data_IF_026313880404
#
_entry.id   IF_026313880404
#
_cell.length_a   1.000
_cell.length_b   1.000
_cell.length_c   1.000
_cell.angle_alpha   90.00
_cell.angle_beta   90.00
_cell.angle_gamma   90.00
#
_symmetry.space_group_name_H-M   'P 1'
#
loop_
_entity.id
_entity.type
_entity.pdbx_description
1 polymer ?
#
# COMPACT_ATOMS: atom_id res chain seq x y z
N UNK A 1 14.43 8.41 -11.41
CA UNK A 1 13.26 8.97 -11.93
C UNK A 1 12.19 8.18 -11.18
N UNK A 2 10.86 8.74 -11.23
CA UNK A 2 9.76 7.80 -10.41
C UNK A 2 9.12 6.68 -11.23
N UNK A 3 8.71 5.79 -11.30
CA UNK A 3 7.68 5.13 -12.10
C UNK A 3 6.71 5.85 -12.60
N UNK A 4 6.42 5.54 -14.27
CA UNK A 4 5.70 6.10 -15.05
C UNK A 4 4.48 5.14 -15.13
N UNK A 5 3.23 5.16 -15.70
CA UNK A 5 2.18 4.52 -15.49
C UNK A 5 1.99 3.28 -16.16
N UNK A 6 3.14 3.21 -17.57
CA UNK A 6 3.17 2.10 -18.01
C UNK A 6 3.90 0.93 -17.53
N UNK A 7 5.42 1.55 -16.71
CA UNK A 7 5.80 0.90 -15.62
C UNK A 7 5.05 -0.07 -14.72
N UNK A 8 4.72 1.22 -13.82
CA UNK A 8 3.59 0.17 -13.03
C UNK A 8 2.60 -0.63 -13.44
N UNK A 9 2.17 -0.42 -14.80
CA UNK A 9 1.31 -1.82 -15.32
C UNK A 9 2.02 -2.90 -15.28
N UNK A 10 3.21 -3.00 -16.13
CA UNK A 10 3.83 -3.79 -15.95
C UNK A 10 4.46 -4.94 -14.62
N UNK A 11 4.82 -3.55 -13.60
CA UNK A 11 5.24 -4.03 -12.24
C UNK A 11 4.05 -5.40 -11.81
N UNK A 12 2.83 -4.12 -11.34
CA UNK A 12 1.50 -4.56 -11.02
C UNK A 12 1.04 -5.52 -11.42
N UNK A 13 1.32 -5.87 -12.65
CA UNK A 13 1.18 -7.35 -13.70
C UNK A 13 1.79 -8.51 -13.49
N UNK A 14 2.98 -8.25 -13.13
CA UNK A 14 4.49 -9.17 -13.04
C UNK A 14 4.17 -9.88 -11.42
N UNK A 15 3.64 -8.94 -10.55
CA UNK A 15 3.31 -9.35 -8.87
C UNK A 15 2.68 -10.27 -8.57
N UNK A 16 2.87 -11.18 -7.87
CA UNK A 16 1.57 -12.39 -6.79
C UNK A 16 0.71 -11.50 -6.16
N UNK A 17 0.13 -10.65 -6.68
CA UNK A 17 -0.75 -9.60 -5.38
C UNK A 17 -1.48 -10.45 -5.18
N UNK A 18 -2.57 -10.61 -7.01
CA UNK A 18 -3.76 -11.56 -6.09
C UNK A 18 -4.03 -12.76 -5.32
N UNK A 19 -4.49 -12.70 -4.76
CA UNK A 19 -4.49 -14.18 -3.65
C UNK A 19 -3.45 -14.03 -2.79
N UNK A 20 -2.86 -13.17 -2.41
CA UNK A 20 -2.09 -12.82 -1.24
C UNK A 20 -2.58 -12.77 -0.20
N UNK A 21 -1.50 -13.46 1.10
CA UNK A 21 -2.29 -13.09 2.30
C UNK A 21 -1.32 -11.89 3.15
N UNK A 22 -1.77 -11.05 3.72
CA UNK A 22 -0.97 -10.25 4.38
C UNK A 22 -0.53 -10.54 5.63
N UNK A 23 0.90 -10.56 5.50
CA UNK A 23 1.06 -11.39 7.23
C UNK A 23 1.46 -9.90 7.86
N UNK A 24 2.33 -9.16 7.48
CA UNK A 24 2.96 -8.26 8.28
C UNK A 24 3.23 -6.80 7.38
N UNK A 25 3.19 -5.54 8.20
CA UNK A 25 3.51 -4.38 7.44
C UNK A 25 4.26 -3.69 8.61
N UNK A 26 5.46 -3.39 7.86
CA UNK A 26 6.83 -2.80 8.33
C UNK A 26 6.76 -1.07 7.74
N UNK A 27 7.06 -0.32 8.56
CA UNK A 27 7.20 1.08 7.92
C UNK A 27 9.04 1.40 8.51
N UNK A 28 10.02 1.86 7.19
CA UNK A 28 10.89 2.16 7.29
C UNK A 28 10.89 3.78 7.51
N UNK A 29 10.84 4.85 6.50
CA UNK A 29 10.78 5.87 6.87
C UNK A 29 9.30 6.62 6.83
N UNK A 30 9.09 7.47 7.11
CA UNK A 30 8.06 8.21 6.72
C UNK A 30 7.23 8.22 5.27
N UNK A 31 7.80 7.52 4.53
CA UNK A 31 7.76 7.78 2.60
C UNK A 31 7.28 6.08 2.35
N UNK A 32 7.79 4.97 3.72
CA UNK A 32 8.08 3.84 2.72
C UNK A 32 8.07 2.89 3.73
N UNK A 33 7.10 1.94 3.08
CA UNK A 33 6.67 0.68 3.64
C UNK A 33 7.14 -1.12 3.27
N UNK A 34 7.24 -1.60 3.58
CA UNK A 34 7.18 -3.20 3.17
C UNK A 34 6.06 -3.47 3.78
N UNK A 35 5.27 -4.43 2.86
CA UNK A 35 4.07 -5.28 2.82
C UNK A 35 4.86 -6.71 2.89
N UNK A 36 4.71 -7.35 3.82
CA UNK A 36 5.18 -8.79 4.05
C UNK A 36 3.48 -9.81 3.28
N UNK A 37 3.40 -10.53 2.17
CA UNK A 37 2.82 -11.49 2.12
C UNK A 37 3.38 -12.35 1.99
N UNK A 38 2.72 -13.41 1.69
CA UNK A 38 2.27 -15.09 1.42
C UNK A 38 1.42 -15.64 0.42
N UNK A 39 2.09 -16.63 -0.73
CA UNK A 39 1.19 -16.10 -2.30
C UNK A 39 1.18 -17.88 -1.98
N UNK A 40 0.19 -19.01 -2.57
CA UNK A 40 0.46 -20.15 -2.42
C UNK A 40 1.61 -20.66 -3.44
N UNK A 41 1.45 -19.88 -4.29
CA UNK A 41 2.27 -20.50 -5.33
C UNK A 41 4.09 -19.94 -5.29
N UNK A 42 4.30 -18.46 -4.66
CA UNK A 42 5.21 -18.20 -4.55
C UNK A 42 6.19 -17.91 -3.04
N UNK A 43 5.48 -18.61 -2.35
CA UNK A 43 5.79 -18.47 -0.80
C UNK A 43 5.33 -17.00 -0.09
N UNK A 44 6.23 -16.98 0.62
CA UNK A 44 6.67 -15.93 1.10
C UNK A 44 7.34 -14.74 0.20
N UNK A 45 6.30 -13.62 0.08
CA UNK A 45 7.20 -12.11 -0.43
C UNK A 45 7.14 -11.10 0.22
N UNK A 46 7.80 -9.84 -0.16
CA UNK A 46 7.79 -8.64 0.28
C UNK A 46 7.76 -7.81 -0.99
N UNK A 47 6.52 -6.89 -0.87
CA UNK A 47 5.93 -5.84 -1.38
C UNK A 47 6.75 -4.51 -0.96
N UNK A 48 8.04 -4.19 -1.27
CA UNK A 48 8.33 -2.66 -1.07
C UNK A 48 7.48 -1.88 -1.53
N UNK A 49 7.32 -0.37 -0.93
CA UNK A 49 6.32 0.90 -1.54
C UNK A 49 6.96 1.95 -0.86
N UNK A 50 7.68 3.12 -1.65
CA UNK A 50 7.91 4.30 -1.44
C UNK A 50 7.28 5.19 -2.19
N UNK A 51 6.24 6.46 -1.68
CA UNK A 51 5.83 7.70 -1.97
C UNK A 51 6.19 8.79 -1.62
N UNK A 52 6.10 9.92 -2.77
CA UNK A 52 6.40 11.21 -2.21
C UNK A 52 7.71 11.32 -2.57
N UNK A 53 8.46 10.60 -3.04
CA UNK A 53 10.71 10.56 -2.84
C UNK A 53 10.55 11.01 -4.62
N UNK A 54 11.77 11.36 -4.80
CA UNK A 54 12.22 11.13 -6.14
C UNK A 54 12.88 9.87 -6.70
N UNK A 55 12.39 8.87 -5.34
CA UNK A 55 12.81 7.60 -5.65
C UNK A 55 11.53 6.64 -5.74
N UNK A 56 10.56 7.34 -5.59
CA UNK A 56 8.61 6.71 -5.38
C UNK A 56 9.05 5.86 -6.15
N UNK A 57 8.73 4.51 -5.54
CA UNK A 57 8.32 2.93 -6.56
C UNK A 57 7.60 1.99 -5.65
N UNK A 58 7.05 1.07 -7.08
CA UNK A 58 6.45 -0.35 -6.30
C UNK A 58 7.77 -1.16 -6.47
N UNK A 59 7.94 -2.61 -5.83
CA UNK A 59 8.33 -3.53 -6.36
C UNK A 59 8.46 -4.66 -5.57
N UNK A 60 8.98 -6.35 -6.02
CA UNK A 60 9.28 -7.05 -4.99
C UNK A 60 10.26 -6.68 -4.58
N UNK A 61 11.10 -6.63 -3.05
CA UNK A 61 12.00 -6.80 -2.40
C UNK A 61 12.92 -8.12 -2.50
N UNK A 62 14.34 -8.28 -3.20
CA UNK A 62 14.78 -9.56 -3.33
C UNK A 62 15.92 -9.13 -2.94
N UNK A 63 16.25 -8.05 -1.60
CA UNK A 63 17.66 -7.94 -1.24
C UNK A 63 17.02 -8.04 0.33
N UNK A 64 18.04 -8.01 1.01
CA UNK A 64 17.83 -7.71 2.98
C UNK A 64 16.58 -6.86 3.14
N UNK A 65 16.27 -7.20 4.19
CA UNK A 65 14.90 -6.66 4.87
C UNK A 65 15.61 -5.23 5.19
N UNK A 66 14.80 -3.98 5.06
CA UNK A 66 15.16 -2.41 5.28
C UNK A 66 14.95 -2.37 6.74
N UNK A 67 15.79 -1.38 7.41
CA UNK A 67 15.17 -1.44 9.12
C UNK A 67 13.89 -0.61 9.32
N UNK A 68 13.47 -1.32 10.40
CA UNK A 68 12.46 -0.80 10.54
C UNK A 68 12.52 1.02 11.64
N UNK A 69 11.20 1.60 11.66
CA UNK A 69 11.22 2.54 12.41
C UNK A 69 11.60 2.69 13.93
N UNK A 70 12.12 2.80 14.71
CA UNK A 70 12.63 3.03 16.09
C UNK A 70 10.78 2.76 17.28
N UNK A 71 10.15 3.93 16.70
CA UNK A 71 9.07 3.64 17.28
C UNK A 71 7.71 3.35 16.37
N UNK A 72 6.75 2.66 16.88
CA UNK A 72 5.60 2.04 15.96
C UNK A 72 4.71 3.08 15.76
N UNK A 73 4.79 3.46 14.42
CA UNK A 73 3.83 4.28 13.93
C UNK A 73 2.73 3.68 14.02
N UNK A 74 1.76 4.77 13.64
CA UNK A 74 0.17 4.66 13.91
C UNK A 74 -0.71 4.11 12.93
N UNK A 75 0.55 4.25 11.55
CA UNK A 75 -0.40 3.25 10.31
C UNK A 75 -0.13 2.02 10.80
N UNK A 76 1.56 1.77 11.15
CA UNK A 76 1.71 0.48 11.18
C UNK A 76 0.86 -0.10 12.36
N UNK A 77 0.45 0.65 13.47
CA UNK A 77 -0.72 -0.13 14.53
C UNK A 77 -2.05 0.15 13.95
N UNK A 78 -2.55 0.71 12.97
CA UNK A 78 -3.61 0.54 12.73
C UNK A 78 -3.57 -0.79 11.49
N UNK A 79 -2.67 -0.71 10.65
CA UNK A 79 -2.39 -2.16 9.63
C UNK A 79 -2.16 -3.62 10.53
N UNK A 80 -1.55 -3.22 11.78
CA UNK A 80 -1.64 -4.68 12.61
C UNK A 80 -3.18 -4.65 12.85
N UNK A 81 -4.32 -4.04 13.55
CA UNK A 81 -5.68 -4.30 13.55
C UNK A 81 -6.25 -4.74 12.72
N UNK A 82 -6.50 -3.85 11.49
CA UNK A 82 -6.90 -3.65 10.40
C UNK A 82 -6.70 -4.52 9.05
N UNK A 83 -5.80 -4.54 8.82
CA UNK A 83 -5.23 -5.13 7.36
C UNK A 83 -4.64 -6.43 7.71
N UNK A 84 -3.68 -6.82 8.24
CA UNK A 84 -2.84 -7.66 8.31
C UNK A 84 -3.86 -9.18 8.50
N UNK A 85 -4.03 -10.27 8.11
CA UNK A 85 -5.21 -11.35 7.75
C UNK A 85 -5.64 -11.25 6.74
N UNK A 86 -5.91 -9.98 5.90
CA UNK A 86 -6.51 -9.99 4.84
C UNK A 86 -5.77 -10.50 3.27
N UNK A 87 -6.95 -10.71 2.38
CA UNK A 87 -6.21 -11.77 0.92
C UNK A 87 -6.40 -10.42 0.27
N UNK A 88 -5.94 -10.07 -0.95
CA UNK A 88 -5.48 -9.56 -1.88
C UNK A 88 -6.86 -10.12 -2.69
N UNK A 89 -7.72 -9.58 -2.79
CA UNK A 89 -8.52 -10.15 -4.03
C UNK A 89 -9.09 -9.77 -5.38
N UNK A 90 -8.63 -8.55 -5.29
CA UNK A 90 -8.37 -7.70 -6.74
C UNK A 90 -7.36 -6.51 -6.83
N UNK A 91 -6.56 -6.57 -7.96
CA UNK A 91 -5.57 -5.36 -8.24
C UNK A 91 -6.19 -4.25 -9.49
N UNK A 92 -6.15 -3.33 -9.09
CA UNK A 92 -6.79 -2.15 -10.25
C UNK A 92 -5.43 -1.29 -10.32
N UNK A 93 -5.38 -0.82 -11.57
CA UNK A 93 -4.02 0.33 -11.77
C UNK A 93 -5.70 1.42 -12.43
N UNK A 94 -5.94 2.99 -11.82
CA UNK A 94 -6.36 3.38 -12.61
C UNK A 94 -6.01 4.13 -14.54
N UNK A 95 -6.68 3.66 -15.27
CA UNK A 95 -6.05 4.28 -16.64
C UNK A 95 -5.43 5.57 -16.94
N UNK A 96 -3.89 5.18 -17.47
CA UNK A 96 -3.35 6.16 -17.11
C UNK A 96 -2.92 7.19 -16.37
N UNK A 97 -3.08 6.59 -15.47
CA UNK A 97 -2.93 6.74 -13.86
C UNK A 97 -1.65 6.17 -13.04
N UNK A 98 -1.03 6.96 -11.89
CA UNK A 98 -0.40 6.17 -11.07
C UNK A 98 -0.57 5.68 -9.72
N UNK A 99 -2.11 5.40 -9.94
CA UNK A 99 -3.12 5.05 -8.56
C UNK A 99 -3.32 3.78 -9.09
N UNK A 100 -2.96 2.59 -7.97
CA UNK A 100 -3.42 1.90 -7.91
C UNK A 100 -3.86 1.44 -6.44
N UNK A 101 -4.69 0.10 -6.81
CA UNK A 101 -5.81 0.13 -5.77
C UNK A 101 -5.83 -1.28 -5.48
N UNK A 102 -5.67 -1.96 -4.09
CA UNK A 102 -5.66 -3.46 -3.30
C UNK A 102 -6.91 -3.43 -2.96
N UNK A 103 -7.49 -4.00 -3.62
CA UNK A 103 -8.67 -5.01 -2.76
C UNK A 103 -8.42 -5.96 -1.94
N UNK A 104 -8.98 -5.93 -0.75
CA UNK A 104 -9.02 -6.76 0.73
C UNK A 104 -9.58 -7.27 0.97
N UNK A 105 -9.90 -8.77 1.55
CA UNK A 105 -10.74 -8.80 1.97
C UNK A 105 -10.75 -10.06 3.52
N UNK A 106 -11.33 -9.30 4.46
CA UNK A 106 -10.91 -10.30 5.59
C UNK A 106 -12.68 -10.11 6.55
N UNK A 107 -12.55 -11.25 7.35
CA UNK A 107 -13.39 -11.50 8.17
C UNK A 107 -15.01 -11.18 7.73
N UNK A 108 -15.19 -10.77 6.22
CA UNK A 108 -16.24 -11.05 5.48
C UNK A 108 -16.51 -8.75 5.26
N UNK A 109 -15.26 -8.37 5.53
CA UNK A 109 -15.30 -7.25 5.23
C UNK A 109 -14.55 -6.90 4.03
N UNK A 110 -14.73 -6.27 2.95
CA UNK A 110 -13.94 -5.45 2.39
C UNK A 110 -13.24 -4.02 2.80
N UNK A 111 -12.08 -4.06 2.63
CA UNK A 111 -10.94 -2.79 2.26
C UNK A 111 -10.91 -2.56 1.02
N UNK A 112 -10.39 -1.29 0.49
CA UNK A 112 -9.63 -0.21 -0.33
C UNK A 112 -8.00 -0.14 -0.01
N UNK A 113 -7.18 -0.23 -0.71
CA UNK A 113 -5.96 -0.15 -0.05
C UNK A 113 -5.24 0.90 -1.17
N UNK A 114 -5.28 2.11 -1.33
CA UNK A 114 -4.86 3.13 -2.60
C UNK A 114 -3.39 3.46 -1.81
N UNK A 115 -2.27 3.23 -3.26
CA UNK A 115 -1.45 3.63 -3.38
C UNK A 115 -1.09 4.74 -4.05
N UNK A 116 -0.92 5.74 -4.12
CA UNK A 116 -0.66 7.06 -5.03
C UNK A 116 0.52 7.53 -4.91
N UNK A 117 1.61 7.09 -6.19
CA UNK A 117 2.79 6.99 -6.97
C UNK A 117 3.13 8.86 -6.90
N UNK A 118 2.51 9.55 -6.83
CA UNK A 118 2.40 10.85 -7.49
C UNK A 118 3.89 11.24 -6.81
N UNK A 119 4.16 12.33 -7.46
CA UNK A 119 5.47 13.48 -7.22
C UNK A 119 4.68 13.78 -5.75
N UNK A 120 5.51 14.81 -5.09
CA UNK A 120 5.48 15.61 -3.53
C UNK A 120 3.92 15.17 -2.96
N UNK A 121 3.07 16.04 -3.25
CA UNK A 121 2.63 16.77 -2.23
C UNK A 121 1.02 15.53 -2.30
N UNK A 122 0.42 15.26 -3.34
CA UNK A 122 -0.04 13.80 -4.32
C UNK A 122 0.15 12.94 -4.01
N UNK A 123 1.61 12.44 -3.32
CA UNK A 123 1.60 10.81 -2.80
C UNK A 123 0.96 10.75 -1.61
N UNK A 124 0.64 9.43 -1.48
CA UNK A 124 -0.15 8.65 -0.15
C UNK A 124 -0.55 7.30 -0.18
N UNK A 125 -0.37 6.42 0.82
CA UNK A 125 -1.06 4.86 0.68
C UNK A 125 -1.92 5.56 1.89
N UNK A 126 -3.41 5.03 1.30
CA UNK A 126 -4.64 5.46 1.90
C UNK A 126 -5.72 4.28 2.12
N UNK A 127 -5.96 3.96 3.34
CA UNK A 127 -7.03 2.74 3.40
C UNK A 127 -8.36 3.27 3.61
N UNK A 128 -9.61 2.65 2.73
CA UNK A 128 -10.91 3.32 2.73
C UNK A 128 -11.41 2.20 3.28
N UNK A 129 -12.64 1.93 3.71
CA UNK A 129 -13.79 0.97 3.51
C UNK A 129 -14.24 0.96 2.20
N UNK A 130 -15.51 0.20 1.64
CA UNK A 130 -16.35 -0.42 0.70
C UNK A 130 -17.34 0.87 0.54
N UNK A 131 -17.30 2.66 1.10
CA UNK A 131 -18.54 3.22 0.85
C UNK A 131 -17.02 4.71 1.01
N UNK A 132 -15.47 4.43 0.56
CA UNK A 132 -14.75 5.39 0.49
C UNK A 132 -14.33 6.55 1.42
N UNK A 133 -14.85 5.86 3.00
CA UNK A 133 -14.60 6.69 4.22
C UNK A 133 -13.32 6.09 4.86
N UNK A 134 -12.38 7.36 4.72
CA UNK A 134 -10.74 6.74 4.96
C UNK A 134 -10.92 6.39 6.41
N UNK A 135 -10.20 4.98 6.47
CA UNK A 135 -9.87 4.43 7.71
C UNK A 135 -8.40 5.11 8.40
N UNK A 136 -7.24 5.05 7.18
CA UNK A 136 -6.25 5.72 8.16
C UNK A 136 -5.50 5.70 7.01
N UNK A 137 -4.51 6.16 7.05
CA UNK A 137 -3.21 6.69 5.39
C UNK A 137 -2.36 7.16 6.49
N UNK A 138 -0.95 6.93 5.45
CA UNK A 138 0.25 6.87 5.74
C UNK A 138 0.42 8.81 5.87
N UNK A 139 0.61 9.49 5.07
CA UNK A 139 0.71 11.31 4.85
C UNK A 139 -0.81 11.92 5.34
N UNK A 140 -0.90 12.05 6.58
CA UNK A 140 -2.09 13.18 7.47
C UNK A 140 -1.76 14.63 6.28
N UNK A 141 -3.15 14.90 5.89
CA UNK A 141 -2.73 16.16 5.45
C UNK A 141 -4.06 17.02 5.45
N UNK A 142 -4.58 17.80 6.79
CA UNK A 142 -5.91 17.86 7.16
C UNK A 142 -6.73 19.42 6.12
N UNK A 143 -5.81 19.88 5.55
CA UNK A 143 -5.89 20.94 4.60
C UNK A 143 -6.42 20.60 3.09
N UNK A 144 -6.21 19.12 3.15
CA UNK A 144 -6.26 18.60 1.83
C UNK A 144 -7.51 17.19 2.21
N UNK A 145 -8.22 17.11 3.06
CA UNK A 145 -9.36 16.18 3.77
C UNK A 145 -8.67 15.13 3.53
N UNK A 146 -7.30 14.81 3.56
CA UNK A 146 -6.71 13.45 4.14
C UNK A 146 -6.43 13.41 5.45
N UNK A 147 -7.65 12.78 6.03
CA UNK A 147 -7.86 12.16 7.50
C UNK A 147 -8.99 11.25 7.52
N UNK A 148 -8.63 10.51 8.81
CA UNK A 148 -9.36 9.33 9.42
C UNK A 148 -10.84 10.17 9.37
N UNK A 149 -12.13 9.45 8.47
CA UNK A 149 -13.29 9.76 8.82
C UNK A 149 -14.02 10.67 7.25
N UNK A 150 -12.94 11.38 6.79
CA UNK A 150 -13.63 11.66 5.73
C UNK A 150 -13.46 11.05 4.56
N UNK A 151 -14.50 11.32 3.68
CA UNK A 151 -14.64 10.46 2.26
C UNK A 151 -13.48 10.77 1.30
N UNK A 152 -12.43 9.80 0.49
CA UNK A 152 -11.94 9.30 -0.54
C UNK A 152 -12.60 10.57 -1.89
#
# INVERSE_FOLDING_TARGET
>A
MSLNWREIALVVGELPLENSLLQAVVQHTFNSLSWEFYHRQVGRWTLYTEIGTPHARLHMLTGPKRQKTEKLQRFVQFARARLIGSRVTAVYQYPFDRLVRLTLARAGATLYLYIRLYSGSGANIIVTDSDNQILDLLLRRPRRGEVSGSTL
#
